data_IF_213217658207
#
_entry.id   IF_213217658207
#
_cell.length_a   1.000
_cell.length_b   1.000
_cell.length_c   1.000
_cell.angle_alpha   90.00
_cell.angle_beta   90.00
_cell.angle_gamma   90.00
#
_symmetry.space_group_name_H-M   'P 1'
#
loop_
_entity.id
_entity.type
_entity.pdbx_description
1 polymer ?
#
# COMPACT_ATOMS: atom_id res chain seq x y z
N UNK A 1 4.86 16.36 18.43
CA UNK A 1 5.13 14.81 18.39
C UNK A 1 6.10 14.37 18.55
N UNK A 2 6.91 13.47 18.90
CA UNK A 2 8.29 12.72 19.19
C UNK A 2 9.25 12.35 18.07
N UNK A 3 10.26 12.19 17.52
CA UNK A 3 10.71 12.04 16.68
C UNK A 3 10.71 10.34 16.19
N UNK A 4 10.06 9.92 17.12
CA UNK A 4 9.71 8.56 16.40
C UNK A 4 8.52 8.97 15.53
N UNK A 5 7.65 9.01 16.13
CA UNK A 5 6.11 9.87 15.52
C UNK A 5 6.75 10.10 14.28
N UNK A 6 7.18 11.27 13.70
CA UNK A 6 7.37 11.72 12.98
C UNK A 6 8.25 11.20 12.13
N UNK A 7 9.05 10.01 12.39
CA UNK A 7 9.55 9.32 11.59
C UNK A 7 8.49 8.01 10.87
N UNK A 8 8.07 7.46 11.82
CA UNK A 8 7.09 6.84 11.60
C UNK A 8 5.78 7.44 10.12
N UNK A 9 5.40 9.01 10.59
CA UNK A 9 4.46 9.61 9.97
C UNK A 9 5.19 9.64 8.47
N UNK A 10 6.84 9.97 8.01
CA UNK A 10 6.87 10.32 7.13
C UNK A 10 7.58 8.54 6.33
N UNK A 11 7.45 7.57 6.85
CA UNK A 11 7.67 5.95 6.38
C UNK A 11 6.21 5.87 5.66
N UNK A 12 5.13 6.20 6.62
CA UNK A 12 4.09 5.70 5.85
C UNK A 12 3.45 6.40 4.96
N UNK A 13 3.86 7.81 5.21
CA UNK A 13 3.62 8.27 3.48
C UNK A 13 4.40 8.34 2.64
N UNK A 14 5.94 8.00 2.82
CA UNK A 14 6.57 7.63 1.82
C UNK A 14 6.32 6.31 0.72
N UNK A 15 5.22 5.57 1.60
CA UNK A 15 4.54 4.05 0.95
C UNK A 15 3.55 4.53 0.50
N UNK A 16 2.89 5.37 0.97
CA UNK A 16 1.77 6.12 0.04
C UNK A 16 2.00 6.51 -1.13
N UNK A 17 2.99 7.29 -1.58
CA UNK A 17 4.02 7.93 -2.46
C UNK A 17 3.82 6.89 -3.50
N UNK A 18 4.75 6.22 -2.65
CA UNK A 18 5.60 5.30 -3.43
C UNK A 18 4.17 4.07 -4.18
N UNK A 19 3.38 3.37 -3.50
CA UNK A 19 2.17 3.11 -4.04
C UNK A 19 1.24 3.64 -4.89
N UNK A 20 1.14 4.51 -4.75
CA UNK A 20 0.60 5.78 -6.24
C UNK A 20 0.89 5.92 -6.83
N UNK A 21 2.28 6.14 -6.98
CA UNK A 21 3.10 6.07 -8.21
C UNK A 21 3.28 4.75 -9.19
N UNK A 22 3.54 4.02 -8.21
CA UNK A 22 3.76 2.53 -9.46
C UNK A 22 2.11 1.65 -9.70
N UNK A 23 1.09 2.15 -8.95
CA UNK A 23 0.08 1.81 -9.27
C UNK A 23 -0.92 2.86 -10.23
N UNK A 24 -0.56 3.74 -10.28
CA UNK A 24 -1.52 4.92 -11.59
C UNK A 24 -0.60 5.16 -12.40
N UNK A 25 0.76 5.02 -12.50
CA UNK A 25 1.50 5.92 -12.81
C UNK A 25 1.63 7.48 -12.60
N UNK A 26 0.87 8.14 -11.72
CA UNK A 26 1.43 9.14 -11.46
C UNK A 26 1.21 9.59 -9.66
N UNK A 27 2.25 10.65 -9.17
CA UNK A 27 2.42 11.16 -7.64
C UNK A 27 0.95 11.13 -6.61
N UNK A 28 1.16 10.79 -5.88
CA UNK A 28 -0.08 11.13 -5.03
C UNK A 28 -0.95 12.35 -5.11
N UNK A 29 -1.85 12.50 -5.69
CA UNK A 29 -2.79 13.71 -5.73
C UNK A 29 -3.04 14.16 -3.94
N UNK A 30 -2.87 15.53 -3.65
CA UNK A 30 -3.53 16.28 -2.86
C UNK A 30 -4.52 17.17 -2.91
N UNK A 31 -6.00 16.43 -2.17
CA UNK A 31 -6.24 16.05 -1.82
C UNK A 31 -6.17 14.25 -2.16
N UNK A 32 -6.42 13.43 -1.65
CA UNK A 32 -6.09 11.86 -2.41
C UNK A 32 -7.54 11.71 -2.61
N UNK A 33 -7.98 11.09 -3.55
CA UNK A 33 -9.02 10.49 -4.35
C UNK A 33 -9.64 9.75 -3.14
N UNK A 34 -10.93 9.48 -3.17
CA UNK A 34 -11.47 7.85 -2.51
C UNK A 34 -11.18 6.72 -3.06
N UNK A 35 -11.52 7.11 -4.50
CA UNK A 35 -10.72 5.48 -5.42
C UNK A 35 -9.10 4.82 -4.35
N UNK A 36 -8.23 5.67 -4.99
CA UNK A 36 -7.11 5.76 -4.19
C UNK A 36 -7.13 4.73 -2.83
N UNK A 37 -8.28 5.42 -2.28
CA UNK A 37 -7.95 4.93 -0.79
C UNK A 37 -8.33 3.40 -0.78
N UNK A 38 -9.48 3.41 -1.60
CA UNK A 38 -10.18 1.71 -2.21
C UNK A 38 -9.32 0.69 -2.79
N UNK A 39 -8.42 1.58 -3.93
CA UNK A 39 -7.31 0.81 -4.31
C UNK A 39 -5.85 0.06 -2.65
N UNK A 40 -5.76 1.01 -2.75
CA UNK A 40 -5.14 0.84 -1.13
C UNK A 40 -5.56 -0.38 -0.39
N UNK A 41 -6.75 -0.36 0.23
CA UNK A 41 -7.67 -1.32 0.82
C UNK A 41 -7.15 -3.03 -0.17
N UNK A 42 -7.72 -2.65 -1.20
CA UNK A 42 -8.14 -3.98 -1.99
C UNK A 42 -6.66 -4.79 -2.54
N UNK A 43 -5.18 -3.66 -2.66
CA UNK A 43 -4.13 -4.00 -2.49
C UNK A 43 -3.76 -5.11 -1.46
N UNK A 44 -4.12 -4.30 -0.44
CA UNK A 44 -3.64 -5.33 1.03
C UNK A 44 -4.22 -6.22 1.85
N UNK A 45 -5.65 -6.03 1.78
CA UNK A 45 -6.87 -6.43 2.20
C UNK A 45 -7.29 -7.52 1.58
N UNK A 46 -6.66 -8.58 1.60
CA UNK A 46 -6.94 -9.78 0.51
C UNK A 46 -6.79 -11.32 1.04
N UNK A 47 -7.34 -12.47 0.29
CA UNK A 47 -7.59 -13.57 0.83
C UNK A 47 -6.28 -14.27 -0.02
N UNK A 48 -5.76 -15.10 0.97
CA UNK A 48 -4.72 -15.98 -0.10
C UNK A 48 -5.37 -17.19 -1.11
N UNK A 49 -6.37 -17.58 0.08
CA UNK A 49 -7.35 -18.85 -1.16
C UNK A 49 -8.47 -18.32 -2.46
N UNK A 50 -8.51 -17.06 -2.41
CA UNK A 50 -9.54 -16.21 -2.79
C UNK A 50 -8.28 -15.95 -4.62
N UNK A 51 -7.24 -15.22 -4.14
CA UNK A 51 -6.29 -15.73 -5.23
C UNK A 51 -5.55 -16.20 -6.09
N UNK A 52 -5.76 -17.60 -5.70
CA UNK A 52 -5.60 -18.55 -6.13
C UNK A 52 -6.32 -19.17 -7.43
N UNK A 53 -7.28 -18.43 -7.25
CA UNK A 53 -8.45 -18.64 -8.93
C UNK A 53 -8.48 -17.05 -9.29
N UNK A 54 -8.60 -16.19 -8.55
CA UNK A 54 -8.47 -14.55 -9.05
C UNK A 54 -7.21 -14.18 -8.78
N UNK A 55 -6.31 -14.20 -9.85
CA UNK A 55 -4.60 -13.25 -9.56
C UNK A 55 -4.89 -12.10 -9.82
N UNK A 56 -6.08 -11.29 -10.11
CA UNK A 56 -6.20 -10.05 -9.84
C UNK A 56 -6.76 -9.66 -7.96
N UNK A 57 -7.04 -10.41 -7.51
CA UNK A 57 -7.69 -10.66 -5.89
C UNK A 57 -5.91 -10.14 -5.10
N UNK A 58 -5.94 -8.71 -5.21
CA UNK A 58 -4.93 -8.41 -4.21
C UNK A 58 -4.08 -7.49 -4.54
N UNK A 59 -2.82 -6.98 -4.21
CA UNK A 59 -2.31 -6.43 -5.15
C UNK A 59 -1.48 -6.96 -6.56
N UNK A 60 -1.39 -5.81 -7.88
CA UNK A 60 -1.35 -6.65 -9.21
C UNK A 60 0.62 -6.68 -8.65
N UNK A 61 0.97 -8.16 -9.98
CA UNK A 61 1.72 -8.50 -9.64
C UNK A 61 3.23 -7.41 -9.66
N UNK A 62 2.96 -6.81 -10.85
CA UNK A 62 3.87 -5.73 -11.19
C UNK A 62 4.20 -4.50 -10.29
N UNK A 63 3.19 -3.97 -9.81
CA UNK A 63 2.93 -3.33 -8.70
C UNK A 63 4.00 -3.99 -7.37
N UNK A 64 4.06 -4.96 -7.07
CA UNK A 64 4.47 -5.34 -6.09
C UNK A 64 5.95 -5.79 -6.18
N UNK A 65 6.12 -6.33 -7.51
CA UNK A 65 7.47 -6.12 -8.15
C UNK A 65 8.55 -4.96 -7.67
N UNK A 66 7.74 -3.77 -7.99
CA UNK A 66 8.21 -2.28 -8.39
C UNK A 66 8.43 -1.65 -6.58
N UNK A 67 7.48 -2.43 -5.93
CA UNK A 67 7.53 -1.91 -4.23
C UNK A 67 8.79 -2.93 -4.09
N UNK A 68 8.49 -3.53 -3.93
CA UNK A 68 9.98 -4.67 -3.08
C UNK A 68 11.38 -4.53 -4.05
N UNK A 69 11.33 -3.93 -5.28
CA UNK A 69 12.41 -3.49 -5.97
C UNK A 69 13.09 -1.82 -5.24
N UNK A 70 12.02 -1.38 -4.79
CA UNK A 70 12.45 -0.10 -3.37
C UNK A 70 12.50 -0.45 -2.38
N UNK A 71 12.47 -1.83 -2.33
CA UNK A 71 12.34 -1.95 -0.46
C UNK A 71 11.66 -1.40 0.25
N UNK A 72 10.08 -1.05 -0.02
CA UNK A 72 9.14 -0.37 0.50
C UNK A 72 8.14 -1.95 0.79
N UNK A 73 7.61 -2.90 0.60
CA UNK A 73 7.21 -4.03 0.28
C UNK A 73 8.09 -5.05 0.63
N UNK A 74 7.88 -5.80 2.06
CA UNK A 74 8.67 -7.04 2.74
C UNK A 74 7.74 -8.19 2.88
N UNK A 75 6.41 -8.00 2.92
CA UNK A 75 5.51 -8.98 2.81
C UNK A 75 5.12 -10.08 1.44
N UNK A 76 4.79 -11.11 1.68
CA UNK A 76 4.76 -12.01 0.33
C UNK A 76 3.21 -11.73 0.35
N UNK A 77 2.60 -11.97 1.26
CA UNK A 77 0.70 -11.87 1.73
C UNK A 77 0.17 -10.59 1.90
N UNK A 78 -1.33 -10.75 2.30
CA UNK A 78 -1.81 -9.86 2.52
C UNK A 78 -1.44 -8.57 3.99
N UNK A 79 -1.69 -7.57 3.65
CA UNK A 79 -1.07 -6.91 5.34
C UNK A 79 -1.98 -7.15 6.52
N UNK A 80 -1.58 -7.25 7.90
CA UNK A 80 -2.37 -7.24 9.00
C UNK A 80 -2.95 -5.89 8.71
N UNK A 81 -4.55 -6.32 9.33
CA UNK A 81 -5.56 -5.08 9.39
C UNK A 81 -4.77 -3.83 9.99
N UNK A 82 -4.51 -4.27 11.06
CA UNK A 82 -3.73 -3.15 11.74
C UNK A 82 -2.56 -1.68 11.10
N UNK A 83 -1.90 -2.84 10.27
CA UNK A 83 -0.82 -1.83 9.43
C UNK A 83 -1.51 -0.65 8.50
N UNK A 84 -3.03 -1.67 7.92
CA UNK A 84 -3.56 -0.89 7.03
C UNK A 84 -3.67 0.51 7.95
N UNK A 85 -4.89 -0.27 8.82
CA UNK A 85 -5.15 1.24 9.26
C UNK A 85 -4.40 2.21 9.59
N UNK A 86 -3.21 2.18 10.24
CA UNK A 86 -2.00 2.91 10.61
C UNK A 86 -1.84 4.03 9.44
N UNK A 87 -1.70 2.89 8.05
CA UNK A 87 -1.28 3.89 7.44
C UNK A 87 -2.28 5.04 6.68
N UNK A 88 -3.85 4.54 7.16
CA UNK A 88 -4.84 5.05 6.57
C UNK A 88 -5.36 6.42 7.47
N UNK A 89 -4.93 6.45 8.65
CA UNK A 89 -4.71 7.64 9.64
C UNK A 89 -3.56 8.22 10.04
N UNK A 90 -2.31 8.05 9.29
CA UNK A 90 -1.22 9.15 9.61
C UNK A 90 -1.37 10.15 8.70
#
# INVERSE_FOLDING_TARGET
MGENTMRALASDLAYLEALCSVATGTPLPWPAPESLLLKFVAHHLWTPIERETNPDHGMPEDVSIALRAKGLLRSSGPHAPATVRRRLTS
#
